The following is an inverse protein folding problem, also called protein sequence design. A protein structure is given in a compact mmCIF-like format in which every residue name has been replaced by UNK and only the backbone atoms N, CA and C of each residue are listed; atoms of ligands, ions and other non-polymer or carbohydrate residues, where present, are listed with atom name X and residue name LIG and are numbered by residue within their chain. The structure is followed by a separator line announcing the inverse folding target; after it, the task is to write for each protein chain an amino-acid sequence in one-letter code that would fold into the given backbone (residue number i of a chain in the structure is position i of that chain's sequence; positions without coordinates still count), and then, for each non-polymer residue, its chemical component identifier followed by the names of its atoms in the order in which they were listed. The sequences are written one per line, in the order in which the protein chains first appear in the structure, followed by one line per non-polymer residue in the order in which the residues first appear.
data_IF_204796062442
#
_entry.id   IF_204796062442
#
_cell.length_a   1.000
_cell.length_b   1.000
_cell.length_c   1.000
_cell.angle_alpha   90.00
_cell.angle_beta   90.00
_cell.angle_gamma   90.00
#
_symmetry.space_group_name_H-M   'P 1'
#
loop_
_entity.id
_entity.type
_entity.pdbx_description
1 polymer ?
#
# COMPACT_ATOMS: atom_id res chain seq x y z
N UNK A 1 16.45 -4.19 -4.50
CA UNK A 1 15.74 -3.68 -4.19
C UNK A 1 14.34 -4.00 -3.87
N UNK A 2 14.08 -3.76 -2.77
CA UNK A 2 12.05 -4.46 -2.63
C UNK A 2 11.82 -5.80 -1.99
N UNK A 3 13.03 -6.39 -1.43
CA UNK A 3 12.64 -7.59 -0.83
C UNK A 3 12.70 -7.24 0.57
N UNK A 4 11.85 -8.35 1.56
CA UNK A 4 11.24 -7.96 3.04
C UNK A 4 12.48 -9.03 3.95
N UNK A 5 11.64 -9.26 4.90
CA UNK A 5 12.49 -9.78 6.15
C UNK A 5 12.94 -11.70 5.49
N UNK A 6 13.69 -11.64 6.24
CA UNK A 6 13.82 -13.21 5.98
C UNK A 6 12.64 -14.01 6.29
N UNK A 7 12.43 -15.28 5.13
CA UNK A 7 11.47 -15.98 5.56
C UNK A 7 11.60 -17.90 5.03
N UNK A 8 10.97 -18.34 5.44
CA UNK A 8 10.44 -20.00 4.92
C UNK A 8 9.37 -20.10 3.98
N UNK A 9 9.16 -19.28 3.66
CA UNK A 9 7.26 -19.60 2.71
C UNK A 9 7.70 -19.79 1.61
N UNK A 10 6.94 -21.11 0.69
CA UNK A 10 7.30 -21.40 -0.63
C UNK A 10 7.46 -20.62 -1.61
N UNK A 11 7.02 -19.68 -1.59
CA UNK A 11 6.97 -18.01 -2.74
C UNK A 11 8.35 -17.59 -2.30
N UNK A 12 9.44 -17.69 -1.39
CA UNK A 12 10.28 -17.19 -0.94
C UNK A 12 11.59 -16.99 -2.16
N UNK A 13 12.02 -15.84 -2.08
CA UNK A 13 13.14 -15.71 -3.01
C UNK A 13 14.66 -15.67 -2.70
N UNK A 14 15.36 -16.23 -3.64
CA UNK A 14 16.64 -16.32 -3.10
C UNK A 14 17.31 -14.67 -3.54
N UNK A 15 18.52 -14.15 -2.92
CA UNK A 15 19.12 -13.37 -3.00
C UNK A 15 20.73 -13.48 -2.97
N UNK A 16 21.29 -13.08 -4.31
CA UNK A 16 22.51 -13.28 -4.19
C UNK A 16 23.51 -12.75 -2.61
N UNK A 17 24.56 -13.03 -2.39
CA UNK A 17 25.45 -12.67 -1.32
C UNK A 17 25.61 -11.04 -1.35
N UNK A 18 26.20 -11.04 -2.41
CA UNK A 18 26.39 -9.67 -2.49
C UNK A 18 25.59 -8.43 -3.27
N UNK A 19 24.19 -8.84 -2.48
CA UNK A 19 23.04 -7.51 -2.30
C UNK A 19 22.19 -7.96 -1.42
N UNK A 20 22.86 -8.90 -0.40
CA UNK A 20 22.05 -8.95 1.16
C UNK A 20 22.14 -7.36 2.07
N UNK A 21 21.08 -7.49 2.69
CA UNK A 21 21.37 -6.53 3.37
C UNK A 21 22.52 -6.21 4.45
N UNK A 22 23.04 -5.38 5.19
CA UNK A 22 23.79 -5.34 6.79
C UNK A 22 23.18 -6.19 8.05
N UNK A 23 23.52 -7.39 7.87
CA UNK A 23 22.81 -8.05 9.16
C UNK A 23 21.98 -8.98 9.05
N UNK A 24 21.96 -9.57 7.83
CA UNK A 24 21.30 -10.42 7.02
C UNK A 24 21.75 -11.15 6.29
N UNK A 25 23.30 -11.26 6.28
CA UNK A 25 24.15 -11.84 5.39
C UNK A 25 23.97 -13.55 5.31
N UNK A 26 23.54 -14.12 6.43
CA UNK A 26 23.62 -15.42 6.43
C UNK A 26 22.14 -15.76 5.95
N UNK A 27 21.24 -15.27 5.76
CA UNK A 27 19.84 -15.51 5.06
C UNK A 27 20.18 -15.62 3.28
N UNK A 28 19.27 -17.05 3.10
CA UNK A 28 19.81 -16.97 1.98
C UNK A 28 18.17 -16.59 0.80
N UNK A 29 17.45 -16.20 1.74
CA UNK A 29 15.96 -15.94 1.51
C UNK A 29 15.06 -15.51 1.77
N UNK A 30 14.46 -14.57 1.45
CA UNK A 30 13.30 -13.28 1.54
C UNK A 30 12.18 -13.31 1.62
N UNK A 31 11.36 -12.46 2.21
CA UNK A 31 9.52 -12.36 1.22
C UNK A 31 10.20 -11.35 0.09
N UNK A 32 9.32 -11.87 -0.94
CA UNK A 32 9.23 -10.89 -2.05
C UNK A 32 8.19 -9.61 -2.22
N UNK A 33 8.48 -8.70 -1.21
CA UNK A 33 7.85 -7.65 -1.00
C UNK A 33 7.30 -6.91 -2.30
N UNK A 34 8.46 -6.82 -3.50
CA UNK A 34 7.85 -6.63 -4.61
C UNK A 34 6.78 -7.12 -5.51
N UNK A 35 6.51 -8.37 -4.84
CA UNK A 35 5.15 -9.12 -5.90
C UNK A 35 4.02 -9.04 -4.96
N UNK A 36 4.28 -8.69 -3.57
CA UNK A 36 3.04 -8.28 -2.81
C UNK A 36 2.29 -7.12 -3.24
N UNK A 37 3.26 -6.08 -3.65
CA UNK A 37 2.94 -4.46 -3.94
C UNK A 37 2.41 -4.95 -5.32
N UNK A 38 3.03 -5.46 -6.31
CA UNK A 38 2.17 -5.44 -7.64
C UNK A 38 1.15 -6.61 -7.56
N UNK A 39 0.85 -7.08 -7.11
CA UNK A 39 -0.10 -7.78 -6.45
C UNK A 39 -1.24 -6.76 -5.75
N UNK A 40 -0.89 -6.26 -5.17
CA UNK A 40 -2.27 -5.30 -4.00
C UNK A 40 -2.63 -4.33 -5.31
N UNK A 41 -1.38 -3.60 -6.28
CA UNK A 41 -1.60 -2.76 -6.93
C UNK A 41 -2.56 -3.14 -7.86
N UNK A 42 -2.77 -4.66 -8.11
CA UNK A 42 -3.54 -4.93 -9.61
C UNK A 42 -5.11 -5.31 -9.20
N UNK A 43 -4.97 -5.26 -7.58
CA UNK A 43 -6.57 -6.05 -7.22
C UNK A 43 -7.06 -4.56 -6.84
N UNK A 44 -6.42 -3.38 -6.67
CA UNK A 44 -6.52 -2.07 -6.57
C UNK A 44 -7.06 -1.67 -8.02
N UNK A 45 -6.61 -1.76 -8.72
CA UNK A 45 -6.82 -1.43 -10.10
C UNK A 45 -8.05 -1.94 -10.33
N UNK A 46 -8.07 -3.21 -10.47
CA UNK A 46 -9.56 -3.91 -10.65
C UNK A 46 -10.64 -3.26 -9.72
N UNK A 47 -10.30 -3.07 -8.17
CA UNK A 47 -11.55 -2.31 -7.45
C UNK A 47 -12.35 -0.96 -8.21
N UNK A 48 -10.72 -0.01 -8.22
CA UNK A 48 -11.25 1.20 -9.33
C UNK A 48 -12.03 1.19 -10.42
N UNK A 49 -11.66 0.22 -11.09
CA UNK A 49 -12.40 -0.34 -12.32
C UNK A 49 -13.63 -0.34 -12.75
N UNK A 50 -13.77 -1.47 -11.27
CA UNK A 50 -15.24 -1.61 -10.93
C UNK A 50 -16.36 -0.70 -10.36
N UNK A 51 -15.82 0.13 -9.55
CA UNK A 51 -16.22 1.11 -9.13
C UNK A 51 -16.75 1.98 -10.01
N UNK A 52 -15.59 2.44 -10.70
CA UNK A 52 -15.57 3.41 -12.34
C UNK A 52 -17.16 3.18 -13.08
N UNK A 53 -17.12 1.73 -13.56
CA UNK A 53 -17.81 0.54 -14.36
C UNK A 53 -19.51 1.04 -13.43
N UNK A 54 -19.77 0.94 -12.48
CA UNK A 54 -21.16 1.06 -11.55
C UNK A 54 -21.37 2.50 -11.29
N UNK A 55 -20.39 3.37 -11.59
CA UNK A 55 -21.17 4.66 -11.53
C UNK A 55 -21.31 5.17 -12.66
N UNK A 56 -21.17 4.63 -14.01
CA UNK A 56 -21.82 3.94 -15.44
C UNK A 56 -22.79 3.95 -15.44
N UNK A 57 -22.90 2.58 -14.76
CA UNK A 57 -24.51 2.05 -14.91
C UNK A 57 -25.48 2.51 -13.87
N UNK A 58 -25.39 4.04 -13.36
CA UNK A 58 -26.85 4.83 -13.00
C UNK A 58 -26.65 4.47 -11.59
N UNK A 59 -25.47 4.27 -10.97
CA UNK A 59 -24.80 4.59 -9.54
C UNK A 59 -24.23 5.94 -9.60
N UNK A 60 -24.52 6.64 -10.40
CA UNK A 60 -23.28 8.18 -9.80
C UNK A 60 -22.61 8.14 -9.16
N UNK A 61 -21.51 7.95 -8.92
CA UNK A 61 -20.21 8.41 -7.86
C UNK A 61 -20.18 10.23 -8.34
N UNK A 62 -19.76 10.27 -6.96
CA UNK A 62 -19.21 11.80 -7.35
C UNK A 62 -17.63 12.29 -7.71
N UNK A 63 -17.59 13.15 -8.20
CA UNK A 63 -16.25 13.45 -8.55
C UNK A 63 -15.71 13.47 -7.65
N UNK A 64 -14.48 13.01 -7.92
CA UNK A 64 -13.05 12.97 -6.77
C UNK A 64 -13.57 11.10 -6.04
N UNK A 65 -14.68 10.56 -5.71
CA UNK A 65 -14.58 9.48 -5.23
C UNK A 65 -13.56 7.99 -5.59
N UNK A 66 -13.66 8.02 -6.32
CA UNK A 66 -12.51 7.09 -7.26
C UNK A 66 -11.03 7.49 -6.42
N UNK A 67 -10.19 8.92 -6.54
CA UNK A 67 -9.92 9.27 -5.96
C UNK A 67 -9.62 9.22 -4.28
N UNK A 68 -10.51 9.57 -3.92
CA UNK A 68 -9.97 9.29 -2.11
C UNK A 68 -10.58 7.68 -1.88
N UNK A 69 -10.91 7.01 -2.98
CA UNK A 69 -10.68 5.30 -2.56
C UNK A 69 -9.26 4.65 -2.96
N UNK A 70 -8.90 5.51 -3.91
CA UNK A 70 -7.33 5.27 -4.21
C UNK A 70 -6.46 5.60 -3.29
N UNK A 71 -6.47 6.87 -2.80
CA UNK A 71 -5.61 7.38 -1.81
C UNK A 71 -5.61 6.17 -0.19
N UNK A 72 -6.89 6.31 -0.01
CA UNK A 72 -7.18 5.15 1.46
C UNK A 72 -6.63 3.69 0.98
N UNK A 73 -6.84 3.42 -0.01
CA UNK A 73 -6.46 1.92 -0.21
C UNK A 73 -4.86 2.08 -0.61
N UNK A 74 -4.43 2.69 -0.92
CA UNK A 74 -2.82 3.21 -0.81
C UNK A 74 -2.17 3.27 0.22
N UNK A 75 -2.60 3.95 1.32
CA UNK A 75 -2.33 4.52 2.71
C UNK A 75 -2.27 3.12 3.51
N UNK A 76 -3.30 2.55 3.07
CA UNK A 76 -3.55 1.32 4.00
C UNK A 76 -2.78 0.31 3.84
N UNK A 77 -2.44 -0.56 2.56
CA UNK A 77 -1.64 -1.48 2.24
C UNK A 77 0.10 -0.59 1.88
N UNK A 78 0.22 0.02 2.08
CA UNK A 78 1.61 0.59 1.95
C UNK A 78 1.83 0.08 3.43
N UNK A 79 1.19 1.12 4.42
CA UNK A 79 1.42 0.52 5.55
C UNK A 79 1.64 -1.24 5.88
N UNK A 80 0.62 -2.11 5.73
CA UNK A 80 1.16 -3.75 5.79
C UNK A 80 2.16 -3.79 5.13
N UNK A 81 2.91 -3.27 3.71
CA UNK A 81 3.70 -3.73 2.79
C UNK A 81 5.48 -3.07 4.00
N UNK A 82 5.01 -2.11 4.57
CA UNK A 82 6.37 -1.20 5.18
C UNK A 82 6.36 -1.90 6.05
N UNK A 83 5.75 -2.68 6.84
CA UNK A 83 5.94 -3.82 8.13
C UNK A 83 7.37 -4.82 7.42
N UNK A 84 6.58 -5.38 5.93
CA UNK A 84 7.91 -6.31 5.85
C UNK A 84 8.85 -5.83 4.99
N UNK A 85 9.13 -4.76 5.09
CA UNK A 85 10.50 -4.23 4.15
C UNK A 85 11.31 -3.97 5.43
N UNK A 86 12.75 -4.26 5.13
CA UNK A 86 13.79 -4.37 5.70
C UNK A 86 14.53 -2.54 5.92
N UNK A 87 14.14 -2.16 4.49
CA UNK A 87 14.66 -1.34 3.56
C UNK A 87 14.02 -0.09 3.77
N UNK A 88 13.70 0.11 5.23
CA UNK A 88 12.65 1.76 5.64
C UNK A 88 13.54 2.76 6.00
N UNK A 89 12.85 4.22 5.97
CA UNK A 89 13.91 5.30 6.02
C UNK A 89 12.82 5.87 7.69
N UNK A 90 13.94 5.47 8.87
CA UNK A 90 13.66 5.97 9.92
C UNK A 90 14.08 7.47 10.17
N UNK A 91 13.35 8.64 10.89
CA UNK A 91 13.40 9.47 11.38
C UNK A 91 12.49 9.48 12.99
N UNK A 92 13.80 9.71 13.86
CA UNK A 92 13.88 9.52 15.29
C UNK A 92 13.19 7.85 15.80
N UNK A 93 13.29 6.97 15.16
CA UNK A 93 13.35 5.75 15.54
C UNK A 93 11.73 5.15 15.32
N UNK A 94 10.95 6.33 14.22
CA UNK A 94 9.72 6.13 14.22
C UNK A 94 9.92 5.70 11.91
N UNK A 95 9.00 5.17 11.24
CA UNK A 95 9.18 4.57 9.44
C UNK A 95 8.31 5.91 9.41
N UNK A 96 9.13 6.68 8.61
CA UNK A 96 8.31 7.84 7.96
C UNK A 96 7.10 7.63 7.00
N UNK A 97 7.42 6.52 6.52
CA UNK A 97 5.89 5.91 5.51
C UNK A 97 4.97 5.82 6.71
N UNK A 98 4.90 5.21 7.89
CA UNK A 98 3.95 5.28 8.86
C UNK A 98 3.36 6.58 9.19
N UNK A 99 3.91 7.42 9.45
CA UNK A 99 3.68 8.83 9.89
C UNK A 99 3.03 9.38 8.25
N UNK A 100 3.37 9.64 7.07
CA UNK A 100 2.85 9.71 5.48
C UNK A 100 1.96 9.34 5.31
N UNK A 101 1.56 7.94 5.49
CA UNK A 101 0.28 7.22 5.51
C UNK A 101 -0.72 7.50 6.84
N UNK A 102 -0.54 7.93 7.73
CA UNK A 102 -1.04 8.43 8.56
C UNK A 102 -2.21 9.26 8.59
N UNK A 103 -1.30 10.58 8.16
CA UNK A 103 -1.71 11.79 7.92
C UNK A 103 -2.34 11.53 6.64
N UNK A 104 -2.12 11.07 5.27
CA UNK A 104 -2.98 10.57 4.56
C UNK A 104 -4.54 10.26 4.38
N UNK A 105 -4.27 9.06 5.59
CA UNK A 105 -5.53 8.49 5.74
C UNK A 105 -6.65 9.30 6.24
N UNK A 106 -5.72 10.19 6.99
CA UNK A 106 -6.48 11.31 8.18
C UNK A 106 -7.43 12.18 6.79
N UNK A 107 -6.76 13.00 6.00
CA UNK A 107 -6.97 13.44 4.82
C UNK A 107 -8.17 13.16 4.05
N UNK A 108 -7.71 11.69 3.67
CA UNK A 108 -8.87 11.33 2.25
C UNK A 108 -10.29 10.84 3.57
N UNK A 109 -10.35 10.59 4.40
CA UNK A 109 -11.16 10.31 5.10
C UNK A 109 -11.68 11.78 5.64
N UNK A 110 -10.99 13.15 5.80
CA UNK A 110 -11.79 13.93 5.71
C UNK A 110 -12.43 14.54 4.82
N UNK A 111 -11.86 14.33 3.24
CA UNK A 111 -12.42 14.50 2.25
C UNK A 111 -13.42 13.94 1.91
N UNK A 112 -13.30 12.21 2.03
CA UNK A 112 -15.21 11.54 2.19
C UNK A 112 -15.84 12.30 2.63
N UNK A 113 -15.81 12.12 4.18
CA UNK A 113 -16.68 12.85 4.92
C UNK A 113 -17.52 13.95 4.56
N UNK A 114 -16.73 15.23 3.42
CA UNK A 114 -16.98 16.43 2.87
C UNK A 114 -17.92 15.96 1.62
N UNK A 115 -17.76 14.97 1.31
CA UNK A 115 -18.24 14.88 0.06
C UNK A 115 -19.87 14.05 0.28
N UNK A 116 -19.45 13.47 1.18
CA UNK A 116 -20.46 13.00 2.11
C UNK A 116 -21.56 13.42 2.76
N UNK A 117 -21.02 14.37 2.91
CA UNK A 117 -22.06 15.24 4.14
C UNK A 117 -22.78 16.30 2.65
N UNK A 118 -22.21 16.43 1.63
CA UNK A 118 -22.64 17.64 0.60
C UNK A 118 -23.41 17.24 -0.02
N UNK A 119 -24.16 15.54 0.00
CA UNK A 119 -25.41 14.71 -0.27
C UNK A 119 -26.24 15.21 0.44
N UNK A 120 -26.47 15.22 1.72
CA UNK A 120 -27.52 15.48 2.43
C UNK A 120 -28.15 16.91 3.02
N UNK A 121 -27.31 17.83 2.31
CA UNK A 121 -27.62 19.37 1.97
C UNK A 121 -28.29 19.01 0.22
#
# INVERSE_FOLDING_TARGET
EAFGYPTDLPWKIFIDPAHRPPGYEEFSYFHPTFLYESILNFVLFLVLIYLHRLSQRGKRLRDGTIFIVYGLSYAVYRTVIEFLRVDSVFVEGIRVVHLINLVGIVIFVALYLLVVARKRA
#
